data_IF_421012524093
#
_entry.id   IF_421012524093
#
_cell.length_a   1.000
_cell.length_b   1.000
_cell.length_c   1.000
_cell.angle_alpha   90.00
_cell.angle_beta   90.00
_cell.angle_gamma   90.00
#
_symmetry.space_group_name_H-M   'P 1'
#
loop_
_entity.id
_entity.type
_entity.pdbx_description
1 polymer ?
#
# COMPACT_ATOMS: atom_id res chain seq x y z
N UNK A 1 -11.35 -14.64 -0.31
CA UNK A 1 -9.45 -14.86 -0.34
C UNK A 1 -9.22 -13.62 -1.36
N UNK A 2 -8.33 -12.77 -0.87
CA UNK A 2 -7.29 -11.77 -1.91
C UNK A 2 -7.02 -12.61 -2.97
N UNK A 3 -6.51 -12.46 -4.39
CA UNK A 3 -5.73 -13.12 -5.68
C UNK A 3 -4.69 -11.73 -5.72
N UNK A 4 -3.81 -12.53 -6.20
CA UNK A 4 -2.58 -11.60 -6.82
C UNK A 4 -2.86 -9.93 -7.32
N UNK A 5 -4.00 -10.19 -8.33
CA UNK A 5 -4.49 -9.05 -8.99
C UNK A 5 -5.41 -7.63 -7.65
N UNK A 6 -5.52 -7.98 -7.08
CA UNK A 6 -6.34 -7.52 -5.85
C UNK A 6 -5.30 -6.91 -4.85
N UNK A 7 -4.20 -7.87 -4.41
CA UNK A 7 -2.70 -7.48 -3.83
C UNK A 7 -2.01 -6.51 -4.71
N UNK A 8 -1.67 -6.69 -6.04
CA UNK A 8 -1.20 -5.75 -7.05
C UNK A 8 -1.97 -4.65 -7.41
N UNK A 9 -3.17 -4.51 -7.14
CA UNK A 9 -3.87 -2.96 -7.07
C UNK A 9 -3.74 -2.59 -5.98
N UNK A 10 -4.35 -3.11 -4.43
CA UNK A 10 -3.38 -2.10 -3.30
C UNK A 10 -2.15 -1.73 -3.80
N UNK A 11 -0.83 -2.75 -3.89
CA UNK A 11 0.50 -1.76 -4.13
C UNK A 11 0.66 -0.54 -5.12
N UNK A 12 -0.42 -0.92 -6.58
CA UNK A 12 -0.01 0.13 -7.39
C UNK A 12 -0.72 1.45 -6.65
N UNK A 13 -2.17 1.09 -5.60
CA UNK A 13 -2.50 1.94 -4.80
C UNK A 13 -1.71 3.09 -3.90
N UNK A 14 -0.57 2.54 -3.10
CA UNK A 14 0.39 2.45 -2.35
C UNK A 14 1.10 3.83 -3.06
N UNK A 15 1.84 3.33 -4.07
CA UNK A 15 2.58 3.38 -5.23
C UNK A 15 2.31 5.41 -5.45
N UNK A 16 0.73 5.21 -6.04
CA UNK A 16 -0.21 6.22 -6.12
C UNK A 16 -0.18 7.49 -5.10
N UNK A 17 0.11 7.17 -3.85
CA UNK A 17 -0.30 7.99 -2.35
C UNK A 17 1.62 8.58 -2.32
N UNK A 18 2.51 7.40 -2.91
CA UNK A 18 3.69 8.01 -2.69
C UNK A 18 4.10 9.20 -3.32
N UNK A 19 3.34 8.99 -4.48
CA UNK A 19 4.11 9.76 -5.92
C UNK A 19 3.25 11.02 -5.59
N UNK A 20 1.87 10.88 -4.84
CA UNK A 20 1.34 12.46 -4.86
C UNK A 20 2.28 13.21 -3.14
N UNK A 21 2.71 12.21 -2.52
CA UNK A 21 2.86 13.05 -1.37
C UNK A 21 4.55 13.58 -1.68
N UNK A 22 5.47 13.20 -2.68
CA UNK A 22 6.37 13.52 -2.87
C UNK A 22 5.90 14.84 -4.05
N UNK A 23 5.21 15.25 -4.89
CA UNK A 23 4.62 16.47 -5.63
C UNK A 23 4.19 17.30 -5.37
N UNK A 24 3.79 16.88 -3.82
CA UNK A 24 2.86 18.38 -3.45
C UNK A 24 3.75 18.62 -2.04
N UNK A 25 4.57 18.22 -1.46
CA UNK A 25 5.47 19.18 -0.48
C UNK A 25 7.01 19.48 -0.72
N UNK A 26 6.96 20.70 -1.52
CA UNK A 26 8.39 21.33 -1.33
C UNK A 26 9.34 21.31 -0.18
N UNK A 27 9.09 21.09 0.93
CA UNK A 27 9.82 20.36 2.18
C UNK A 27 9.01 19.68 3.27
N UNK A 28 8.99 18.62 3.21
CA UNK A 28 8.75 17.85 4.21
C UNK A 28 9.29 17.42 5.38
N UNK A 29 8.20 17.38 6.80
CA UNK A 29 9.04 17.61 7.62
C UNK A 29 9.27 16.17 8.28
N UNK A 30 9.98 16.00 9.25
CA UNK A 30 11.01 14.82 9.67
C UNK A 30 9.53 13.44 10.33
N UNK A 31 8.52 14.23 10.70
CA UNK A 31 7.04 13.19 10.52
C UNK A 31 6.75 12.71 9.14
N UNK A 32 6.75 13.80 8.28
CA UNK A 32 6.30 13.24 7.35
C UNK A 32 7.22 12.11 6.07
N UNK A 33 8.12 12.42 6.18
CA UNK A 33 9.81 11.63 5.77
C UNK A 33 9.49 10.40 6.41
N UNK A 34 8.95 9.94 7.48
CA UNK A 34 8.99 8.80 8.43
C UNK A 34 8.10 8.20 7.70
N UNK A 35 6.99 9.02 7.56
CA UNK A 35 5.91 8.22 6.79
C UNK A 35 5.73 7.69 5.29
N UNK A 36 6.39 8.64 4.91
CA UNK A 36 6.92 8.28 3.21
C UNK A 36 7.88 7.17 3.18
N UNK A 37 8.83 6.89 4.06
CA UNK A 37 9.46 5.70 4.40
C UNK A 37 8.59 4.38 4.87
N UNK A 38 7.76 4.83 6.01
CA UNK A 38 7.02 3.54 6.24
C UNK A 38 6.08 3.19 5.02
N UNK A 39 5.75 3.73 4.07
CA UNK A 39 4.98 3.60 3.27
C UNK A 39 5.75 2.71 1.82
N UNK A 40 7.17 3.07 1.78
CA UNK A 40 8.07 2.70 0.74
C UNK A 40 8.19 1.42 0.88
N UNK A 41 8.31 1.14 2.56
CA UNK A 41 8.62 -0.26 3.21
C UNK A 41 7.30 -1.02 3.08
N UNK A 42 6.68 -1.20 3.32
CA UNK A 42 4.89 -1.12 3.03
C UNK A 42 4.99 -1.61 1.45
N UNK A 43 4.75 -0.78 0.51
CA UNK A 43 5.35 -1.19 -0.58
C UNK A 43 6.16 -2.59 -1.10
N UNK A 44 6.89 -2.51 -0.73
CA UNK A 44 8.32 -3.32 -0.63
C UNK A 44 7.66 -4.73 -0.25
N UNK A 45 7.14 -4.98 0.88
CA UNK A 45 6.39 -6.19 1.58
C UNK A 45 5.38 -6.39 0.62
N UNK A 46 4.93 -5.69 0.20
CA UNK A 46 3.84 -6.25 -1.32
C UNK A 46 4.09 -6.90 -2.43
N UNK A 47 5.39 -5.90 -2.72
CA UNK A 47 6.15 -6.63 -3.78
C UNK A 47 6.66 -8.56 -3.22
N UNK A 48 6.97 -8.33 -2.27
CA UNK A 48 7.68 -9.92 -1.96
C UNK A 48 6.32 -10.64 -1.18
N UNK A 49 4.93 -10.09 -0.91
CA UNK A 49 3.56 -10.97 -1.16
C UNK A 49 3.51 -11.37 -1.98
N UNK A 50 3.96 -10.65 -3.33
CA UNK A 50 3.65 -11.20 -5.22
C UNK A 50 4.06 -11.68 -5.17
N UNK A 51 5.57 -11.92 -5.01
CA UNK A 51 6.17 -12.94 -5.40
C UNK A 51 5.76 -14.62 -5.04
N UNK A 52 5.56 -14.23 -3.67
CA UNK A 52 5.41 -15.72 -2.89
C UNK A 52 3.65 -16.19 -3.76
N UNK A 53 2.69 -15.37 -3.68
CA UNK A 53 1.98 -15.63 -4.49
C UNK A 53 1.86 -16.09 -5.61
N UNK A 54 3.04 -15.88 -6.65
CA UNK A 54 3.13 -16.48 -7.65
C UNK A 54 3.80 -17.68 -7.77
N UNK A 55 4.84 -18.07 -6.75
CA UNK A 55 5.33 -19.31 -6.66
C UNK A 55 4.63 -20.14 -5.98
N UNK A 56 4.01 -19.93 -4.93
CA UNK A 56 3.13 -20.45 -4.36
C UNK A 56 1.43 -20.66 -3.99
N UNK A 57 1.26 -19.82 -5.23
CA UNK A 57 -0.46 -19.66 -4.86
C UNK A 57 -0.93 -18.90 -4.15
N UNK A 58 -2.62 -18.44 -4.25
CA UNK A 58 -2.53 -17.53 -3.03
C UNK A 58 -3.03 -18.04 -1.42
N UNK A 59 -2.64 -19.17 -1.47
CA UNK A 59 -2.48 -20.16 -0.34
C UNK A 59 -1.27 -19.62 1.04
N UNK A 60 -0.59 -18.72 0.51
CA UNK A 60 0.17 -17.89 1.31
C UNK A 60 -0.28 -16.85 1.99
N UNK A 61 -1.76 -16.24 1.71
CA UNK A 61 -2.81 -15.27 1.75
C UNK A 61 -3.25 -16.13 3.65
N UNK A 62 -2.64 -16.34 4.79
CA UNK A 62 -2.98 -16.25 5.78
C UNK A 62 -4.68 -15.52 5.97
N UNK A 63 -5.01 -15.41 7.24
CA UNK A 63 -5.65 -14.61 8.24
C UNK A 63 -5.12 -13.38 8.67
N UNK A 64 -4.21 -13.58 8.82
CA UNK A 64 -3.49 -12.31 9.48
C UNK A 64 -2.93 -11.36 8.24
N UNK A 65 -2.25 -11.93 6.98
CA UNK A 65 -2.54 -11.05 5.76
C UNK A 65 -3.20 -10.46 5.14
N UNK A 66 -4.38 -11.61 5.11
CA UNK A 66 -5.81 -11.06 4.87
C UNK A 66 -6.31 -9.51 5.06
N UNK A 67 -5.91 -9.87 6.88
CA UNK A 67 -6.48 -8.33 8.09
C UNK A 67 -5.76 -7.17 7.56
N UNK A 68 -4.49 -7.65 7.70
CA UNK A 68 -3.37 -6.48 7.03
C UNK A 68 -3.94 -5.55 5.50
N UNK A 69 -3.96 -6.18 4.04
CA UNK A 69 -4.32 -5.88 3.19
C UNK A 69 -5.55 -5.60 3.44
N UNK A 70 -7.00 -5.55 4.10
CA UNK A 70 -7.94 -5.14 4.62
C UNK A 70 -7.59 -3.71 5.16
N UNK A 71 -6.68 -3.63 6.33
CA UNK A 71 -6.23 -2.38 6.97
C UNK A 71 -6.13 -1.50 6.06
N UNK A 72 -4.49 -1.48 4.83
CA UNK A 72 -4.23 -0.95 3.88
C UNK A 72 -5.23 -0.91 3.27
N UNK A 73 -6.62 -1.00 2.40
CA UNK A 73 -7.67 -0.39 1.76
C UNK A 73 -7.72 0.39 2.36
N UNK A 74 -8.71 0.33 3.48
CA UNK A 74 -9.18 1.13 4.67
C UNK A 74 -8.32 2.60 4.48
N UNK A 75 -6.88 2.48 4.70
CA UNK A 75 -6.04 3.66 4.54
C UNK A 75 -6.07 3.94 3.53
N UNK A 76 -5.87 3.29 2.36
CA UNK A 76 -6.33 3.80 0.58
C UNK A 76 -7.22 4.68 0.44
N UNK A 77 -8.40 3.99 0.63
CA UNK A 77 -9.86 4.56 0.69
C UNK A 77 -9.89 6.07 1.49
N UNK A 78 -9.11 5.69 2.96
CA UNK A 78 -9.72 7.55 3.66
C UNK A 78 -8.73 8.79 2.86
N UNK A 79 -7.31 7.85 2.13
CA UNK A 79 -6.51 8.88 1.58
C UNK A 79 -7.32 9.55 0.34
N UNK A 80 -7.54 8.85 -0.34
CA UNK A 80 -8.82 8.61 -2.11
C UNK A 80 -9.68 9.90 -1.77
N UNK A 81 -10.02 9.61 -0.80
CA UNK A 81 -11.74 10.21 -0.20
C UNK A 81 -11.22 11.79 0.18
N UNK A 82 -10.22 12.08 1.07
CA UNK A 82 -9.55 13.54 1.22
C UNK A 82 -8.95 13.57 -0.14
N UNK A 83 -8.17 13.28 -1.42
CA UNK A 83 -7.68 13.94 -2.27
C UNK A 83 -8.40 14.30 -2.94
N UNK A 84 -9.91 13.56 -3.31
CA UNK A 84 -11.32 14.19 -3.85
C UNK A 84 -12.22 15.53 -3.48
N UNK A 85 -11.47 15.56 -2.27
CA UNK A 85 -12.42 17.15 -1.43
C UNK A 85 -11.88 17.97 -1.60
N UNK A 86 -10.57 18.14 -2.08
CA UNK A 86 -9.71 19.41 -2.01
C UNK A 86 -9.90 19.56 -3.33
#
# INVERSE_FOLDING_TARGET
MYSYIQVEAIKTNLEWIVNQATLGHSTPSRADQKALFDLLELIQSYEILLDLINEFGTDVIDTHIAEGLAVTEKLIAKVKNSAKAM
#
